data_IF_117919814905
#
_entry.id   IF_117919814905
#
_cell.length_a   1.000
_cell.length_b   1.000
_cell.length_c   1.000
_cell.angle_alpha   90.00
_cell.angle_beta   90.00
_cell.angle_gamma   90.00
#
_symmetry.space_group_name_H-M   'P 1'
#
loop_
_entity.id
_entity.type
_entity.pdbx_description
1 polymer ?
#
# COMPACT_ATOMS: atom_id res chain seq x y z
N UNK A 1 10.52 -2.40 -13.68
CA UNK A 1 10.25 -2.78 -12.56
C UNK A 1 8.58 -2.80 -12.33
N UNK A 2 8.02 -3.39 -11.13
CA UNK A 2 6.80 -3.09 -11.18
C UNK A 2 6.19 -2.14 -10.80
N UNK A 3 6.63 -1.33 -9.66
CA UNK A 3 5.86 0.05 -9.66
C UNK A 3 5.97 0.93 -10.89
N UNK A 4 6.96 0.55 -11.38
CA UNK A 4 6.96 1.54 -12.89
C UNK A 4 5.32 0.86 -13.78
N UNK A 5 5.69 -0.14 -14.19
CA UNK A 5 4.70 -0.83 -14.68
C UNK A 5 3.59 -0.23 -14.32
N UNK A 6 3.52 -0.62 -12.99
CA UNK A 6 1.64 -0.07 -12.10
C UNK A 6 1.54 1.59 -12.32
N UNK A 7 2.12 2.53 -12.83
CA UNK A 7 2.21 3.86 -13.09
C UNK A 7 1.36 3.74 -14.48
N UNK A 8 2.27 3.41 -15.36
CA UNK A 8 2.04 3.64 -16.51
C UNK A 8 1.25 2.43 -17.84
N UNK A 9 1.00 1.75 -16.55
CA UNK A 9 -0.71 1.14 -16.73
C UNK A 9 -1.90 1.29 -17.70
N UNK A 10 -2.64 1.60 -18.88
CA UNK A 10 -4.09 1.37 -18.63
C UNK A 10 -4.69 0.77 -19.05
N UNK A 11 -5.78 0.39 -18.36
CA UNK A 11 -7.19 -0.18 -18.86
C UNK A 11 -8.15 -0.01 -19.67
N UNK A 12 -9.03 -1.00 -20.43
CA UNK A 12 -10.35 -0.43 -21.10
C UNK A 12 -11.22 -1.06 -20.16
N UNK A 13 -12.01 0.27 -19.87
CA UNK A 13 -13.04 -0.17 -19.05
C UNK A 13 -14.46 -0.40 -19.83
N UNK A 14 -15.25 -1.17 -19.27
CA UNK A 14 -17.00 -1.63 -19.96
C UNK A 14 -17.11 -0.23 -21.01
N UNK A 15 -16.96 0.62 -21.60
CA UNK A 15 -17.21 1.65 -22.39
C UNK A 15 -16.12 2.11 -22.86
N UNK A 16 -14.87 0.99 -22.81
CA UNK A 16 -13.89 1.75 -23.93
C UNK A 16 -13.34 2.55 -23.80
N UNK A 17 -13.47 3.46 -22.30
CA UNK A 17 -12.37 4.30 -21.76
C UNK A 17 -11.15 4.12 -21.40
N UNK A 18 -10.20 4.36 -21.87
CA UNK A 18 -8.58 3.87 -21.50
C UNK A 18 -8.46 5.08 -19.99
N UNK A 19 -8.75 4.00 -18.89
CA UNK A 19 -8.52 4.42 -17.75
C UNK A 19 -6.83 3.95 -16.84
N UNK A 20 -6.38 5.02 -16.59
CA UNK A 20 -5.39 4.71 -15.62
C UNK A 20 -5.39 3.84 -14.46
N UNK A 21 -4.23 3.18 -13.71
CA UNK A 21 -4.27 2.94 -12.42
C UNK A 21 -4.95 3.85 -11.52
N UNK A 22 -5.63 3.31 -10.69
CA UNK A 22 -6.13 4.62 -9.39
C UNK A 22 -5.50 3.55 -8.06
N UNK A 23 -5.09 3.91 -7.42
CA UNK A 23 -4.78 3.40 -5.93
C UNK A 23 -5.05 3.99 -4.68
N UNK A 24 -5.64 3.72 -3.30
CA UNK A 24 -5.37 4.50 -2.00
C UNK A 24 -3.20 4.17 -1.51
N UNK A 25 -2.76 4.43 -0.89
CA UNK A 25 -1.48 4.77 -0.35
C UNK A 25 -0.89 2.94 -0.10
N UNK A 26 -1.93 2.47 0.62
CA UNK A 26 -2.01 1.13 1.21
C UNK A 26 -1.95 -0.07 0.07
N UNK A 27 -3.51 0.53 -0.97
CA UNK A 27 -3.84 -0.46 -2.31
C UNK A 27 -2.47 -0.81 -3.07
N UNK A 28 -1.82 0.60 -3.26
CA UNK A 28 -0.54 0.54 -4.51
C UNK A 28 0.05 -0.43 -3.68
N UNK A 29 0.79 -0.55 -2.16
CA UNK A 29 1.72 -1.03 -1.33
C UNK A 29 1.72 -3.07 -1.54
N UNK A 30 -0.07 -3.28 -1.70
CA UNK A 30 -0.67 -4.34 -1.72
C UNK A 30 -0.31 -5.26 -2.71
N UNK A 31 -0.81 -4.42 -3.78
CA UNK A 31 -0.30 -4.40 -5.68
C UNK A 31 0.72 -4.68 -6.15
N UNK A 32 1.87 -4.11 -5.51
CA UNK A 32 3.28 -4.13 -5.80
C UNK A 32 3.98 -5.73 -4.87
N UNK A 33 3.29 -5.81 -3.92
CA UNK A 33 3.65 -7.07 -2.98
C UNK A 33 3.02 -8.34 -3.81
N UNK A 34 1.89 -8.33 -4.08
CA UNK A 34 0.98 -9.66 -4.89
C UNK A 34 1.40 -10.04 -6.12
N UNK A 35 1.87 -8.59 -6.78
CA UNK A 35 2.60 -9.00 -8.04
C UNK A 35 3.89 -9.76 -8.33
N UNK A 36 4.80 -9.51 -7.67
CA UNK A 36 6.39 -9.68 -6.75
C UNK A 36 6.17 -10.66 -6.39
N UNK A 37 5.14 -11.02 -5.40
CA UNK A 37 4.93 -12.74 -4.90
C UNK A 37 4.55 -13.32 -5.83
N UNK A 38 3.54 -13.35 -6.76
CA UNK A 38 3.11 -13.73 -8.01
C UNK A 38 4.22 -14.49 -9.12
N UNK A 39 4.72 -13.47 -9.50
CA UNK A 39 5.80 -14.00 -10.31
C UNK A 39 7.07 -14.61 -9.87
N UNK A 40 6.93 -14.88 -8.44
CA UNK A 40 8.27 -15.52 -7.79
C UNK A 40 7.59 -17.13 -6.98
N UNK A 41 6.27 -16.95 -7.34
CA UNK A 41 5.56 -18.55 -6.82
C UNK A 41 5.88 -18.06 -5.07
N UNK A 42 5.87 -17.22 -4.58
CA UNK A 42 6.21 -16.82 -3.08
C UNK A 42 4.59 -16.83 -2.00
N UNK A 43 4.41 -17.40 -0.96
CA UNK A 43 3.50 -17.13 -0.46
C UNK A 43 3.16 -16.07 0.61
N UNK A 44 2.31 -15.64 0.43
CA UNK A 44 1.62 -14.16 1.02
C UNK A 44 0.42 -14.53 2.09
N UNK A 45 0.76 -14.50 3.54
CA UNK A 45 0.04 -14.18 4.42
C UNK A 45 -0.07 -12.76 5.27
N UNK A 46 -1.68 -11.79 5.25
CA UNK A 46 -1.86 -11.38 5.36
C UNK A 46 -3.20 -10.67 6.82
N UNK A 47 -2.78 -10.36 7.69
CA UNK A 47 -3.81 -10.14 8.56
C UNK A 47 -3.92 -8.71 8.55
N UNK A 48 -5.55 -8.46 8.73
CA UNK A 48 -6.32 -7.20 9.01
C UNK A 48 -7.30 -7.26 10.26
N UNK A 49 -7.38 -6.37 10.62
CA UNK A 49 -8.60 -6.57 11.39
C UNK A 49 -10.18 -6.93 11.49
N UNK A 50 -10.15 -7.76 9.94
CA UNK A 50 -11.38 -8.35 10.45
C UNK A 50 -10.66 -9.82 9.74
N UNK A 51 -9.76 -10.38 9.62
CA UNK A 51 -9.27 -11.82 8.98
C UNK A 51 -8.17 -11.79 8.42
N UNK A 52 -7.53 -12.81 8.68
CA UNK A 52 -6.43 -13.52 7.32
C UNK A 52 -6.47 -13.74 6.20
N UNK A 53 -5.93 -13.08 4.94
CA UNK A 53 -5.96 -13.84 3.97
C UNK A 53 -4.24 -14.54 3.25
N UNK A 54 -4.84 -15.68 2.66
CA UNK A 54 -3.20 -16.23 2.25
C UNK A 54 -3.97 -16.66 0.84
N UNK A 55 -2.76 -15.85 0.14
CA UNK A 55 -2.45 -16.90 -1.72
C UNK A 55 -2.98 -18.20 -1.83
N UNK A 56 -2.82 -19.10 -0.50
CA UNK A 56 -2.96 -20.33 -0.82
C UNK A 56 -3.96 -21.06 -0.15
N UNK A 57 -5.08 -20.05 0.25
CA UNK A 57 -6.06 -20.79 1.09
C UNK A 57 -7.37 -21.51 0.65
N UNK A 58 -7.85 -21.88 1.48
CA UNK A 58 -8.97 -23.14 1.01
C UNK A 58 -10.03 -22.20 0.34
N UNK A 59 -10.75 -21.81 -0.94
CA UNK A 59 -11.65 -21.56 -1.43
C UNK A 59 -12.95 -22.12 -0.85
N UNK A 60 -13.50 -20.71 -0.71
CA UNK A 60 -14.86 -20.35 -0.08
C UNK A 60 -15.97 -19.11 -1.22
N UNK A 61 -16.98 -19.71 -1.14
CA UNK A 61 -17.79 -19.17 -2.43
C UNK A 61 -18.41 -17.84 -1.70
N UNK A 62 -18.66 -17.56 -0.41
CA UNK A 62 -18.99 -16.63 0.40
C UNK A 62 -18.01 -15.12 0.04
N UNK A 63 -16.07 -15.59 -0.08
CA UNK A 63 -15.28 -14.69 0.06
C UNK A 63 -14.48 -14.82 -1.27
N UNK A 64 -14.65 -15.51 -1.93
CA UNK A 64 -13.90 -15.82 -3.25
C UNK A 64 -14.69 -15.46 -4.67
N UNK A 65 -16.39 -16.16 -4.62
CA UNK A 65 -16.98 -15.74 -6.08
C UNK A 65 -17.18 -14.36 -6.27
N UNK A 66 -16.71 -13.40 -5.34
CA UNK A 66 -16.99 -11.71 -5.71
C UNK A 66 -15.72 -11.48 -6.45
N UNK A 67 -14.72 -12.30 -6.36
CA UNK A 67 -13.31 -11.84 -7.05
C UNK A 67 -12.65 -13.01 -7.56
N UNK A 68 -11.51 -12.54 -9.10
CA UNK A 68 -10.86 -13.53 -9.72
C UNK A 68 -10.24 -14.41 -9.08
N UNK A 69 -10.34 -15.76 -9.45
CA UNK A 69 -9.27 -16.56 -8.79
C UNK A 69 -7.78 -16.61 -9.71
N UNK A 70 -7.16 -15.32 -9.65
CA UNK A 70 -5.72 -14.77 -10.11
C UNK A 70 -5.23 -13.99 -8.69
N UNK A 71 -4.26 -13.70 -9.11
CA UNK A 71 -3.45 -12.90 -7.99
C UNK A 71 -4.04 -11.43 -8.19
N UNK A 72 -5.02 -10.70 -9.18
CA UNK A 72 -5.55 -9.48 -8.85
C UNK A 72 -6.97 -9.74 -8.12
N UNK A 73 -7.59 -10.65 -8.35
CA UNK A 73 -8.51 -10.48 -6.99
C UNK A 73 -8.17 -11.29 -6.14
N UNK A 74 -7.11 -11.52 -5.92
CA UNK A 74 -6.32 -12.06 -4.24
C UNK A 74 -6.80 -10.46 -3.25
N UNK A 75 -5.81 -9.80 -4.72
CA UNK A 75 -5.44 -8.27 -3.97
C UNK A 75 -6.22 -7.41 -3.76
N UNK A 76 -7.22 -7.50 -4.74
CA UNK A 76 -8.58 -6.60 -4.66
C UNK A 76 -9.23 -7.12 -3.36
N UNK A 77 -9.66 -8.51 -3.39
CA UNK A 77 -10.15 -9.24 -1.85
C UNK A 77 -8.99 -8.32 -0.55
N UNK A 78 -7.92 -8.18 -0.55
CA UNK A 78 -7.43 -7.80 0.57
C UNK A 78 -7.58 -6.32 1.19
N UNK A 79 -7.36 -5.41 -0.03
CA UNK A 79 -7.62 -4.30 -0.34
C UNK A 79 -8.85 -3.57 0.48
N UNK A 80 -9.78 -4.44 0.23
CA UNK A 80 -11.25 -4.18 0.69
C UNK A 80 -11.10 -4.00 2.43
N UNK A 81 -10.01 -4.77 3.15
CA UNK A 81 -9.98 -4.77 4.91
C UNK A 81 -8.85 -4.18 5.39
N UNK A 82 -7.94 -4.30 4.05
CA UNK A 82 -6.35 -3.95 4.92
C UNK A 82 -6.04 -2.10 4.56
N UNK A 83 -5.81 -1.79 5.85
CA UNK A 83 -5.58 -0.18 5.75
C UNK A 83 -4.07 -0.11 5.91
N UNK A 84 -3.44 1.28 6.30
CA UNK A 84 -2.06 1.86 6.50
C UNK A 84 -1.88 1.41 7.77
N UNK A 85 -2.52 1.21 8.97
CA UNK A 85 -2.38 0.49 10.44
C UNK A 85 -1.91 -0.45 10.47
N UNK A 86 -2.45 -1.72 9.41
CA UNK A 86 -2.55 -3.25 9.28
C UNK A 86 -0.73 -3.52 9.32
N UNK A 87 -0.01 -2.41 7.81
CA UNK A 87 1.26 -2.03 7.95
C UNK A 87 2.14 -2.40 9.37
N UNK A 88 1.61 -2.06 10.78
CA UNK A 88 2.49 -1.93 12.09
C UNK A 88 1.87 -3.13 12.84
N UNK A 89 0.96 -4.36 12.10
CA UNK A 89 1.09 -5.44 12.52
C UNK A 89 2.45 -6.20 12.53
N UNK A 90 3.68 -5.80 13.09
CA UNK A 90 4.92 -6.28 13.26
C UNK A 90 5.15 -7.92 13.95
N UNK A 91 5.72 -8.53 13.06
CA UNK A 91 5.96 -9.89 13.01
C UNK A 91 5.02 -10.78 12.43
N UNK A 92 3.48 -10.22 11.92
CA UNK A 92 2.62 -10.88 10.80
C UNK A 92 2.69 -10.35 9.97
N UNK A 93 2.51 -9.14 9.35
CA UNK A 93 2.08 -8.69 7.95
C UNK A 93 3.92 -7.90 7.97
N UNK A 94 4.76 -7.17 8.59
CA UNK A 94 5.85 -6.84 8.35
C UNK A 94 6.64 -6.96 9.61
N UNK A 95 7.83 -6.71 9.27
CA UNK A 95 8.95 -7.06 10.00
C UNK A 95 9.40 -5.59 10.17
N UNK A 96 10.57 -4.80 11.52
CA UNK A 96 10.45 -3.66 11.63
C UNK A 96 12.21 -3.55 10.72
N UNK A 97 12.23 -2.44 10.19
CA UNK A 97 13.18 -2.02 9.53
C UNK A 97 13.87 -1.07 10.33
N UNK A 98 15.07 -1.20 11.20
CA UNK A 98 15.97 -0.53 12.28
C UNK A 98 16.53 1.11 11.83
N UNK A 99 16.86 1.46 10.43
CA UNK A 99 17.69 2.10 10.14
C UNK A 99 17.15 2.56 8.77
N UNK A 100 17.19 3.68 8.20
CA UNK A 100 17.15 4.24 6.94
C UNK A 100 18.03 3.30 6.18
N UNK A 101 19.27 3.42 6.10
CA UNK A 101 20.49 2.92 6.02
C UNK A 101 20.25 1.31 5.71
N UNK A 102 18.91 0.90 6.20
CA UNK A 102 18.86 -0.80 6.13
C UNK A 102 17.62 -0.69 5.12
N UNK A 103 16.69 0.08 4.55
CA UNK A 103 15.97 0.06 3.34
C UNK A 103 16.42 -0.81 1.98
N UNK A 104 15.47 -0.73 1.58
CA UNK A 104 15.60 -1.55 0.16
C UNK A 104 14.32 -1.10 -0.72
N UNK A 105 14.86 -1.46 -1.63
CA UNK A 105 13.71 -1.33 -2.76
C UNK A 105 12.71 -2.54 -2.50
N UNK A 106 11.01 -2.19 -2.11
CA UNK A 106 9.69 -3.02 -1.60
C UNK A 106 9.66 -2.48 -0.13
N UNK A 107 10.98 -2.21 0.24
CA UNK A 107 10.35 -1.66 1.88
C UNK A 107 9.22 -0.60 2.11
N UNK A 108 8.45 -0.49 2.94
CA UNK A 108 7.36 0.31 3.44
C UNK A 108 7.77 1.64 4.38
N UNK A 109 7.36 2.70 4.08
CA UNK A 109 7.27 3.81 5.20
C UNK A 109 6.06 4.19 5.23
N UNK A 110 5.57 4.10 6.84
CA UNK A 110 4.14 4.11 7.24
C UNK A 110 4.28 5.29 7.82
N UNK A 111 3.51 6.56 7.74
CA UNK A 111 3.58 8.30 8.39
C UNK A 111 2.63 7.92 9.43
N UNK A 112 3.51 7.90 10.78
CA UNK A 112 2.60 7.67 11.78
C UNK A 112 2.75 8.75 12.74
N UNK A 113 3.82 9.09 13.30
CA UNK A 113 4.87 9.92 14.42
C UNK A 113 4.43 11.33 14.37
N UNK A 114 3.33 11.57 13.30
CA UNK A 114 3.07 13.02 12.92
C UNK A 114 1.35 13.17 13.97
N UNK A 115 1.14 11.61 14.28
CA UNK A 115 -0.15 11.60 14.70
C UNK A 115 -0.35 11.03 16.92
N UNK A 116 -1.33 11.46 17.39
CA UNK A 116 -0.97 10.91 18.49
C UNK A 116 -1.49 9.67 18.27
N UNK A 117 -0.62 8.57 19.42
CA UNK A 117 -1.20 7.31 19.36
C UNK A 117 -0.15 6.74 18.33
N UNK A 118 1.00 7.10 17.41
CA UNK A 118 1.63 6.88 16.59
C UNK A 118 0.87 5.70 15.23
N UNK A 119 -0.34 5.98 15.16
CA UNK A 119 -0.83 5.13 13.94
C UNK A 119 -0.93 5.44 12.74
N UNK A 120 -0.17 4.45 12.13
CA UNK A 120 0.00 4.77 10.63
C UNK A 120 -1.18 5.35 9.52
N UNK A 121 -1.27 6.13 8.92
CA UNK A 121 -2.39 7.00 8.44
C UNK A 121 -2.02 6.86 6.36
N UNK A 122 -0.92 6.72 6.25
CA UNK A 122 -0.06 7.13 4.89
C UNK A 122 0.42 6.33 4.97
N UNK A 123 0.72 5.43 3.38
CA UNK A 123 2.25 4.79 3.00
C UNK A 123 2.74 5.27 1.93
N UNK A 124 4.02 4.63 1.84
CA UNK A 124 4.79 5.45 1.02
C UNK A 124 5.73 3.76 0.54
N UNK A 125 6.23 3.76 -0.82
CA UNK A 125 6.98 1.93 -0.92
C UNK A 125 8.40 2.80 -1.59
N UNK A 126 9.57 2.21 -1.18
CA UNK A 126 10.40 2.59 -0.88
C UNK A 126 10.83 1.84 -2.30
N UNK A 127 11.02 2.64 -3.95
CA UNK A 127 11.35 1.94 -5.43
C UNK A 127 12.92 2.21 -5.32
N UNK A 128 13.30 2.79 -5.02
CA UNK A 128 15.64 3.26 -5.26
C UNK A 128 16.07 3.65 -3.57
N UNK A 129 17.22 3.41 -3.73
CA UNK A 129 18.05 3.75 -2.51
C UNK A 129 19.34 4.03 -2.68
N UNK A 130 20.07 5.30 -2.16
CA UNK A 130 21.55 5.12 -2.21
C UNK A 130 21.58 6.31 -1.03
N UNK A 131 23.28 6.26 -0.56
CA UNK A 131 23.43 6.76 0.65
C UNK A 131 22.91 8.53 0.79
N UNK A 132 22.26 8.64 -0.43
CA UNK A 132 22.28 10.13 -0.17
C UNK A 132 20.42 10.29 -0.89
N UNK A 133 19.77 9.66 -1.06
CA UNK A 133 18.52 9.63 -2.19
C UNK A 133 17.81 8.37 -1.51
N UNK A 134 16.69 8.22 -1.46
CA UNK A 134 15.43 7.28 -1.36
C UNK A 134 14.42 7.52 -2.42
N UNK A 135 14.31 7.19 -3.40
CA UNK A 135 13.15 6.99 -4.09
C UNK A 135 11.62 6.47 -3.66
N UNK A 136 10.63 7.12 -3.73
CA UNK A 136 9.33 6.77 -3.17
C UNK A 136 8.17 6.51 -4.59
N UNK A 137 7.68 6.05 -4.24
CA UNK A 137 5.98 5.68 -5.02
C UNK A 137 5.44 5.26 -3.78
N UNK A 138 3.63 6.14 -4.10
CA UNK A 138 2.87 6.41 -3.22
C UNK A 138 1.73 6.28 -3.73
N UNK A 139 -0.19 5.60 -3.56
CA UNK A 139 -0.93 5.82 -4.08
C UNK A 139 -1.71 7.23 -3.27
N UNK A 140 -2.56 7.71 -3.36
CA UNK A 140 -3.35 8.74 -2.90
C UNK A 140 -5.05 8.19 -3.27
N UNK A 141 -5.66 9.39 -1.92
CA UNK A 141 -6.70 9.34 -2.20
C UNK A 141 -7.44 10.73 -2.31
N UNK A 142 -8.71 10.73 -3.19
CA UNK A 142 -9.27 12.36 -2.98
C UNK A 142 -10.04 12.58 -2.19
N UNK A 143 -9.58 13.00 -0.61
CA UNK A 143 -10.50 13.56 0.41
C UNK A 143 -10.08 12.99 1.52
N UNK A 144 -10.18 13.57 2.57
CA UNK A 144 -10.09 12.80 3.96
C UNK A 144 -10.63 12.02 4.43
N UNK A 145 -9.74 10.61 4.73
CA UNK A 145 -10.06 9.39 4.55
C UNK A 145 -9.49 9.03 5.91
N UNK A 146 -8.99 9.92 6.96
CA UNK A 146 -8.98 8.75 8.32
C UNK A 146 -9.92 7.95 8.50
N UNK A 147 -9.16 6.73 8.55
CA UNK A 147 -10.67 5.53 8.53
C UNK A 147 -10.76 5.10 9.91
N UNK A 148 -12.09 5.81 10.26
CA UNK A 148 -12.93 5.25 11.28
C UNK A 148 -14.54 4.90 10.51
N UNK A 149 -14.53 5.89 9.82
CA UNK A 149 -16.07 6.32 8.68
C UNK A 149 -16.25 5.49 8.01
N UNK A 150 -15.25 4.38 7.92
CA UNK A 150 -16.35 3.31 6.85
C UNK A 150 -17.47 2.49 7.16
N UNK A 151 -17.80 2.54 8.69
CA UNK A 151 -18.97 2.06 9.05
C UNK A 151 -19.98 2.55 8.99
N UNK A 152 -20.60 4.12 9.10
CA UNK A 152 -21.70 4.80 8.32
C UNK A 152 -22.00 4.55 7.13
N UNK A 153 -20.86 4.27 5.78
CA UNK A 153 -21.05 4.69 4.26
C UNK A 153 -21.16 3.36 4.17
N UNK A 154 -21.16 2.22 4.59
CA UNK A 154 -21.43 0.88 4.39
C UNK A 154 -23.28 0.20 4.22
N UNK A 155 -23.77 1.51 4.74
CA UNK A 155 -25.30 0.92 5.30
C UNK A 155 -26.08 1.54 3.54
N UNK A 156 -25.26 2.89 2.81
CA UNK A 156 -25.58 3.50 1.68
C UNK A 156 -24.97 2.75 0.37
N UNK A 157 -24.52 1.68 0.39
CA UNK A 157 -24.23 0.82 -1.04
C UNK A 157 -23.03 1.14 -1.95
N UNK A 158 -22.23 2.18 -0.82
CA UNK A 158 -20.94 2.57 -1.89
C UNK A 158 -19.67 2.25 -0.54
N UNK A 159 -18.91 1.11 -0.99
CA UNK A 159 -18.09 0.97 -0.38
C UNK A 159 -16.49 1.17 -1.00
N UNK A 160 -16.40 3.03 -0.54
CA UNK A 160 -14.73 3.49 -1.37
C UNK A 160 -13.60 2.82 -1.16
N UNK A 161 -13.43 1.79 -0.26
CA UNK A 161 -12.11 0.67 -0.14
C UNK A 161 -12.20 -0.40 -1.20
N UNK A 162 -13.83 -0.49 -2.06
CA UNK A 162 -13.59 -1.65 -3.32
C UNK A 162 -13.14 -0.93 -4.19
N UNK A 163 -11.81 -1.57 -4.85
CA UNK A 163 -11.30 -0.92 -6.13
C UNK A 163 -12.40 -1.69 -7.24
N UNK A 164 -13.40 -2.41 -7.17
CA UNK A 164 -14.20 -2.89 -8.23
C UNK A 164 -16.33 -1.89 -7.97
N UNK A 165 -15.95 -1.12 -7.51
CA UNK A 165 -16.97 -0.22 -7.40
C UNK A 165 -16.61 1.35 -8.45
N UNK A 166 -17.41 2.01 -8.25
CA UNK A 166 -17.16 3.29 -9.55
C UNK A 166 -17.14 4.38 -8.18
N UNK A 167 -17.13 4.27 -7.22
CA UNK A 167 -16.93 5.17 -6.15
C UNK A 167 -15.60 4.98 -5.35
N UNK A 168 -14.72 4.13 -6.01
CA UNK A 168 -13.64 3.95 -5.40
C UNK A 168 -12.74 5.40 -5.06
N UNK A 169 -11.58 5.33 -4.09
CA UNK A 169 -11.01 6.44 -3.71
C UNK A 169 -9.85 6.28 -4.05
N UNK A 170 -9.41 5.66 -4.54
CA UNK A 170 -8.12 5.42 -5.39
C UNK A 170 -7.39 6.96 -6.09
N UNK A 171 -6.49 7.06 -6.08
CA UNK A 171 -6.02 8.16 -6.87
C UNK A 171 -5.03 8.10 -7.84
N UNK A 172 -4.54 8.62 -8.85
CA UNK A 172 -3.22 8.27 -9.54
C UNK A 172 -1.95 8.27 -8.79
N UNK A 173 -1.23 7.04 -9.02
CA UNK A 173 0.10 7.05 -8.29
C UNK A 173 1.18 8.56 -8.50
N UNK A 174 1.72 8.82 -6.85
CA UNK A 174 2.45 10.22 -7.56
C UNK A 174 3.98 9.27 -7.25
N UNK A 175 4.66 10.44 -7.43
CA UNK A 175 6.17 10.23 -7.53
C UNK A 175 7.38 11.39 -6.26
N UNK A 176 8.15 10.97 -5.09
CA UNK A 176 8.52 11.71 -4.63
C UNK A 176 9.89 11.27 -4.42
N UNK A 177 11.00 11.70 -3.46
CA UNK A 177 11.90 11.53 -3.39
C UNK A 177 12.38 12.09 -1.56
N UNK A 178 13.39 11.53 -0.88
CA UNK A 178 13.35 12.13 0.36
C UNK A 178 15.16 12.09 -0.02
N UNK A 179 16.10 13.10 0.25
CA UNK A 179 17.39 13.60 0.06
C UNK A 179 18.01 13.66 1.53
N UNK A 180 18.98 13.46 1.44
CA UNK A 180 20.11 13.38 3.02
C UNK A 180 20.37 14.67 3.10
N UNK A 181 19.76 15.34 4.38
CA UNK A 181 20.55 16.86 4.56
C UNK A 181 21.24 16.56 5.82
N UNK A 182 21.61 17.90 6.40
CA UNK A 182 22.99 17.62 7.68
C UNK A 182 21.79 17.21 9.07
N UNK A 183 20.86 17.46 8.72
CA UNK A 183 19.92 16.75 10.15
C UNK A 183 18.69 16.17 9.44
N UNK A 184 18.43 14.84 9.49
CA UNK A 184 17.52 14.14 8.52
C UNK A 184 17.28 13.88 7.20
N UNK A 185 16.03 13.88 6.74
CA UNK A 185 16.10 13.69 5.36
C UNK A 185 14.61 14.60 4.76
N UNK A 186 14.74 15.19 4.15
CA UNK A 186 14.23 15.92 3.26
C UNK A 186 13.30 15.51 2.12
N UNK A 187 11.87 15.56 2.61
CA UNK A 187 11.05 15.19 1.31
C UNK A 187 11.00 16.47 0.19
N UNK A 188 10.86 15.49 -0.96
CA UNK A 188 10.70 16.73 -2.11
C UNK A 188 9.79 15.80 -3.26
N UNK A 189 8.19 16.64 -3.09
CA UNK A 189 7.21 16.13 -4.05
C UNK A 189 7.56 16.32 -5.46
N UNK A 190 7.55 15.33 -6.40
CA UNK A 190 7.20 15.50 -8.16
C UNK A 190 6.14 16.02 -8.48
N UNK A 191 5.10 16.11 -8.04
CA UNK A 191 4.09 16.54 -8.83
C UNK A 191 3.44 17.88 -8.06
N UNK A 192 3.47 18.00 -7.06
CA UNK A 192 3.20 19.59 -6.51
C UNK A 192 4.64 20.80 -6.47
N UNK A 193 5.72 20.16 -6.65
CA UNK A 193 6.49 20.91 -6.32
C UNK A 193 7.13 21.47 -5.13
N UNK A 194 6.33 21.08 -4.06
CA UNK A 194 7.06 21.19 -2.54
C UNK A 194 8.41 20.35 -2.01
N UNK A 195 8.85 21.00 -0.94
CA UNK A 195 10.27 20.61 -0.41
C UNK A 195 9.52 20.93 0.83
N UNK A 196 9.31 19.59 2.23
CA UNK A 196 9.12 19.47 3.16
C UNK A 196 10.79 18.85 4.06
N UNK A 197 11.26 19.74 5.37
CA UNK A 197 12.30 19.45 5.56
C UNK A 197 12.25 18.33 6.92
N UNK A 198 13.15 17.67 6.83
CA UNK A 198 13.59 16.44 8.13
C UNK A 198 12.25 15.49 8.15
N UNK A 199 11.85 15.29 7.17
CA UNK A 199 9.72 14.86 6.86
C UNK A 199 9.84 13.06 7.45
N UNK A 200 11.10 12.87 7.00
CA UNK A 200 11.22 11.01 7.09
C UNK A 200 11.45 10.50 8.76
N UNK A 201 11.73 11.52 9.58
CA UNK A 201 11.40 11.20 10.92
C UNK A 201 9.72 10.79 11.54
N UNK A 202 8.92 11.07 10.76
CA UNK A 202 6.98 11.26 11.03
C UNK A 202 7.10 9.67 10.60
N UNK A 203 8.01 9.02 10.04
CA UNK A 203 7.76 7.72 9.44
C UNK A 203 8.06 6.67 9.97
N UNK A 204 7.48 5.56 10.29
CA UNK A 204 8.11 4.14 10.81
C UNK A 204 8.32 3.57 9.40
N UNK A 205 9.55 2.69 9.86
CA UNK A 205 10.10 1.48 8.67
C UNK A 205 9.79 0.17 8.52
N UNK A 206 9.25 -0.51 7.76
CA UNK A 206 9.14 -1.51 7.95
C UNK A 206 9.49 -2.67 5.93
N UNK A 207 9.64 -3.88 6.79
CA UNK A 207 9.43 -4.43 5.48
C UNK A 207 8.18 -5.73 5.19
N UNK A 208 8.29 -6.58 4.24
CA UNK A 208 7.20 -7.79 4.28
C UNK A 208 7.71 -8.83 4.52
N UNK A 209 7.03 -9.50 5.34
CA UNK A 209 7.06 -10.52 6.16
C UNK A 209 6.66 -11.55 5.21
N UNK A 210 7.67 -12.11 4.12
CA UNK A 210 7.21 -13.42 3.91
C UNK A 210 7.27 -14.91 4.72
N UNK A 211 8.15 -14.64 5.61
CA UNK A 211 8.62 -16.26 6.55
C UNK A 211 7.60 -16.02 7.27
N UNK A 212 6.35 -14.96 7.61
CA UNK A 212 5.35 -14.76 8.09
C UNK A 212 4.15 -16.15 7.54
N UNK A 213 4.11 -16.40 6.35
CA UNK A 213 3.33 -17.38 5.99
C UNK A 213 3.43 -18.49 6.69
N UNK A 214 4.53 -19.33 7.32
CA UNK A 214 5.18 -20.69 7.68
C UNK A 214 4.85 -20.35 9.60
N UNK A 215 3.87 -19.25 9.87
CA UNK A 215 3.59 -19.24 11.58
C UNK A 215 2.22 -19.46 11.02
N UNK A 216 1.36 -20.35 11.82
CA UNK A 216 0.43 -20.68 12.17
C UNK A 216 -0.50 -19.72 12.51
#
# INVERSE_FOLDING_TARGET
>A
MIAEKLINEKYWDKNGAVKNNKFTCEDFALRVLCEFASKRGLPVKLKTGVRTYRNMENYTAAQHDRYASNMYGFSEMVMLTYGAPDMQEVGENTLAVDAVESLMPGDILAQALDRPGDVAHHIQVVVGINTSRIDIRQGNTSGWSTRPNTTFQRLIGSNMADPQNDGYAGMSIEKGFYEKAVVGWDYKNMAKGSTDEDFLKNFQLYRWNFMGFNKK
#
